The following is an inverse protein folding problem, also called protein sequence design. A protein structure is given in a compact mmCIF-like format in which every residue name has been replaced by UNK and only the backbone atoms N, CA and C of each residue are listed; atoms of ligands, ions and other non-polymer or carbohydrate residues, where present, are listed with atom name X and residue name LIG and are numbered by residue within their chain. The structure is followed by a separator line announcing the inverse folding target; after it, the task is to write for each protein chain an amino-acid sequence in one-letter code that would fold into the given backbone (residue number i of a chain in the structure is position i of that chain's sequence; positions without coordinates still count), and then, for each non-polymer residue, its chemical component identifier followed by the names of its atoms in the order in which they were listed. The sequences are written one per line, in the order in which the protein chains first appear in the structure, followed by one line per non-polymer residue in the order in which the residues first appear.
data_IF_660362432967
#
_entry.id   IF_660362432967
#
_cell.length_a   1.000
_cell.length_b   1.000
_cell.length_c   1.000
_cell.angle_alpha   90.00
_cell.angle_beta   90.00
_cell.angle_gamma   90.00
#
_symmetry.space_group_name_H-M   'P 1'
#
loop_
_entity.id
_entity.type
_entity.pdbx_description
1 polymer ?
#
# COMPACT_ATOMS: atom_id res chain seq x y z
N UNK A 1 -56.14 4.33 18.54
CA UNK A 1 -56.63 3.45 18.04
C UNK A 1 -55.92 3.06 16.75
N UNK A 2 -55.09 2.02 16.70
CA UNK A 2 -54.58 1.22 16.15
C UNK A 2 -55.31 -0.24 15.79
N UNK A 3 -55.83 -0.08 14.24
CA UNK A 3 -56.11 -1.74 14.02
C UNK A 3 -54.76 -2.67 14.43
N UNK A 4 -55.12 -4.06 14.36
CA UNK A 4 -54.15 -5.08 14.85
C UNK A 4 -54.35 -6.05 13.36
N UNK A 5 -53.28 -6.77 13.43
CA UNK A 5 -53.53 -8.24 13.16
C UNK A 5 -54.00 -8.86 11.71
N UNK A 6 -53.98 -9.56 10.49
CA UNK A 6 -52.56 -10.89 10.95
C UNK A 6 -52.85 -11.88 9.30
N UNK A 7 -52.36 -11.81 8.27
CA UNK A 7 -51.84 -13.29 7.75
C UNK A 7 -50.88 -13.28 6.53
N UNK A 8 -49.86 -14.19 6.95
CA UNK A 8 -49.66 -15.55 7.52
C UNK A 8 -49.70 -16.87 5.94
N UNK A 9 -48.67 -17.20 5.75
CA UNK A 9 -48.15 -17.73 4.74
C UNK A 9 -46.72 -18.13 4.75
N UNK A 10 -46.34 -18.96 5.31
CA UNK A 10 -45.54 -20.41 5.55
C UNK A 10 -44.89 -20.75 4.03
N UNK A 11 -43.76 -21.07 4.00
CA UNK A 11 -43.23 -21.75 3.31
C UNK A 11 -43.19 -23.15 3.16
N UNK A 12 -42.97 -24.02 2.04
CA UNK A 12 -42.13 -25.29 2.38
C UNK A 12 -40.75 -25.02 1.00
N UNK A 13 -39.86 -25.50 0.54
CA UNK A 13 -38.73 -26.65 1.09
C UNK A 13 -37.56 -26.93 0.82
N UNK A 14 -37.11 -27.34 1.91
CA UNK A 14 -35.43 -27.43 1.84
C UNK A 14 -35.27 -28.91 0.57
N UNK A 15 -34.19 -28.68 -0.43
CA UNK A 15 -33.43 -29.64 -0.74
C UNK A 15 -32.15 -29.03 -1.23
N UNK A 16 -30.77 -29.41 -0.42
CA UNK A 16 -29.97 -30.52 -0.45
C UNK A 16 -29.03 -30.74 -1.88
N UNK A 17 -28.47 -30.58 -2.15
CA UNK A 17 -27.01 -31.11 -2.37
C UNK A 17 -25.33 -30.77 -1.72
N UNK A 18 -25.25 -31.26 -1.05
CA UNK A 18 -24.27 -31.30 -0.21
C UNK A 18 -22.92 -32.60 -1.32
N UNK A 19 -21.73 -31.78 -2.01
CA UNK A 19 -21.11 -32.51 -2.59
C UNK A 19 -19.17 -32.46 -1.86
N UNK A 20 -18.87 -33.77 -1.15
CA UNK A 20 -17.65 -33.22 -0.85
C UNK A 20 -17.05 -34.73 -1.86
N UNK A 21 -16.11 -34.76 -2.83
CA UNK A 21 -15.44 -35.58 -3.18
C UNK A 21 -13.82 -35.10 -2.99
N UNK A 22 -13.33 -35.61 -1.88
CA UNK A 22 -12.17 -36.62 -1.71
C UNK A 22 -11.21 -36.16 -2.68
N UNK A 23 -10.50 -35.27 -1.90
CA UNK A 23 -8.76 -35.69 -1.75
C UNK A 23 -8.33 -36.94 -2.90
N UNK A 24 -7.29 -36.62 -3.98
CA UNK A 24 -6.48 -37.73 -3.91
C UNK A 24 -4.96 -37.10 -3.61
N UNK A 25 -4.39 -37.69 -3.02
CA UNK A 25 -3.18 -37.60 -2.58
C UNK A 25 -2.11 -38.45 -4.05
N UNK A 26 -2.05 -37.38 -4.83
CA UNK A 26 -0.66 -37.97 -6.16
C UNK A 26 0.26 -38.03 -5.88
N UNK A 27 0.70 -38.35 -4.38
CA UNK A 27 2.70 -37.90 -4.44
C UNK A 27 3.06 -39.50 -5.19
N UNK A 28 4.46 -39.53 -5.57
CA UNK A 28 4.78 -40.00 -6.39
C UNK A 28 5.55 -39.69 -7.64
N UNK A 29 6.79 -39.28 -8.45
CA UNK A 29 7.93 -39.87 -8.90
C UNK A 29 9.01 -39.11 -8.34
N UNK A 30 10.05 -38.89 -7.29
CA UNK A 30 10.47 -38.42 -7.01
C UNK A 30 12.02 -38.65 -8.74
N UNK A 31 12.45 -37.91 -9.25
CA UNK A 31 13.45 -38.16 -10.10
C UNK A 31 14.50 -37.44 -9.15
N UNK A 32 15.57 -37.92 -8.55
CA UNK A 32 16.49 -37.96 -7.83
C UNK A 32 18.06 -38.61 -8.69
N UNK A 33 18.79 -37.48 -9.71
CA UNK A 33 20.02 -37.69 -9.89
C UNK A 33 20.24 -36.69 -10.38
N UNK A 34 21.14 -35.55 -9.92
CA UNK A 34 22.59 -35.50 -9.09
C UNK A 34 23.57 -34.48 -9.92
N UNK A 35 24.49 -34.13 -9.49
CA UNK A 35 24.53 -32.71 -9.42
C UNK A 35 26.07 -32.62 -10.29
N UNK A 36 26.12 -32.10 -11.20
CA UNK A 36 27.03 -31.10 -11.58
C UNK A 36 28.13 -30.17 -10.71
N UNK A 37 29.20 -30.83 -10.36
CA UNK A 37 30.12 -29.73 -9.39
C UNK A 37 30.59 -28.68 -10.22
N UNK A 38 29.50 -27.68 -9.83
CA UNK A 38 29.67 -25.93 -10.26
C UNK A 38 30.37 -25.23 -9.19
N UNK A 39 31.66 -25.83 -8.73
CA UNK A 39 31.63 -25.21 -7.46
C UNK A 39 31.74 -23.97 -7.00
N UNK A 40 30.78 -23.17 -5.40
CA UNK A 40 30.93 -22.13 -5.25
C UNK A 40 31.91 -21.05 -5.69
N UNK A 41 31.98 -20.40 -6.37
CA UNK A 41 32.01 -18.53 -6.45
C UNK A 41 31.19 -18.32 -5.66
N UNK A 42 30.82 -18.18 -4.49
CA UNK A 42 30.30 -17.07 -3.65
C UNK A 42 31.15 -15.77 -3.93
N UNK A 43 30.98 -14.80 -4.20
CA UNK A 43 30.79 -13.00 -4.26
C UNK A 43 31.86 -12.30 -5.21
N UNK A 44 30.84 -11.79 -6.19
CA UNK A 44 31.38 -10.88 -6.80
C UNK A 44 30.21 -10.27 -7.03
N UNK A 45 29.85 -9.17 -5.92
CA UNK A 45 28.91 -8.42 -5.74
C UNK A 45 30.14 -6.74 -6.14
N UNK A 46 29.04 -5.81 -6.76
CA UNK A 46 30.59 -4.82 -7.06
C UNK A 46 31.19 -4.29 -6.12
N UNK A 47 32.42 -4.03 -6.35
CA UNK A 47 33.55 -3.30 -4.70
C UNK A 47 32.65 -2.18 -4.68
N UNK A 48 31.96 -2.21 -3.82
CA UNK A 48 31.56 -0.86 -2.96
C UNK A 48 33.13 -0.40 -2.25
N UNK A 49 33.26 0.54 -2.88
CA UNK A 49 33.90 1.54 -2.63
C UNK A 49 33.97 1.63 -1.20
N UNK A 50 34.59 1.43 0.14
CA UNK A 50 34.61 1.18 1.51
C UNK A 50 35.12 2.87 1.95
N UNK A 51 34.20 3.38 1.40
CA UNK A 51 33.85 4.95 1.91
C UNK A 51 34.10 4.76 3.10
N UNK A 52 34.92 5.33 3.97
CA UNK A 52 35.08 5.59 5.55
C UNK A 52 34.23 6.65 5.96
N UNK A 53 32.71 6.61 6.16
CA UNK A 53 31.98 7.88 6.35
C UNK A 53 32.42 8.04 7.43
N UNK A 54 32.98 9.46 7.69
CA UNK A 54 33.16 10.70 8.96
C UNK A 54 31.99 10.38 10.09
N UNK A 55 32.62 9.86 10.91
CA UNK A 55 31.44 9.52 12.27
C UNK A 55 30.05 10.93 11.88
N UNK A 56 30.14 12.19 11.92
CA UNK A 56 28.97 13.23 11.80
C UNK A 56 27.98 12.82 10.08
N UNK A 57 28.69 11.83 9.42
CA UNK A 57 27.82 11.66 8.48
C UNK A 57 27.15 10.55 8.05
N UNK A 58 26.99 9.87 9.47
CA UNK A 58 25.61 8.85 9.77
C UNK A 58 24.60 9.05 10.77
N UNK A 59 25.25 10.48 11.35
CA UNK A 59 24.03 11.36 12.22
C UNK A 59 23.36 12.23 11.45
N UNK A 60 23.93 12.98 10.23
CA UNK A 60 23.11 13.37 9.55
C UNK A 60 21.73 12.77 8.89
N UNK A 61 20.30 13.13 9.17
CA UNK A 61 19.66 12.49 8.35
C UNK A 61 19.07 11.38 8.60
N UNK A 62 19.88 10.79 9.92
CA UNK A 62 19.57 9.59 10.58
C UNK A 62 17.89 9.20 10.42
N UNK A 63 17.12 10.07 11.04
CA UNK A 63 15.88 9.52 11.40
C UNK A 63 15.16 9.74 10.53
N UNK A 64 14.02 8.33 10.14
CA UNK A 64 13.58 8.08 8.61
C UNK A 64 12.30 9.19 8.45
N UNK A 65 12.26 9.72 7.18
CA UNK A 65 11.04 11.02 7.12
C UNK A 65 9.99 10.59 6.05
N UNK A 66 9.87 9.13 6.05
CA UNK A 66 9.22 8.73 4.89
C UNK A 66 7.48 9.24 5.19
N UNK A 67 7.24 9.08 6.71
CA UNK A 67 5.70 8.99 6.87
C UNK A 67 5.23 10.84 7.64
N UNK A 68 4.42 10.66 8.35
CA UNK A 68 4.33 12.44 9.17
C UNK A 68 4.02 13.31 8.57
N UNK A 69 4.08 14.45 9.47
CA UNK A 69 3.66 16.06 8.25
C UNK A 69 5.40 16.50 8.09
N UNK A 70 6.34 15.74 8.61
CA UNK A 70 8.13 16.16 8.26
C UNK A 70 8.07 15.22 6.74
N UNK A 71 7.43 14.45 6.47
CA UNK A 71 7.86 14.24 5.07
C UNK A 71 7.26 15.08 3.73
N UNK A 72 6.36 15.70 3.93
CA UNK A 72 5.38 16.54 2.64
C UNK A 72 5.99 17.63 2.75
N UNK A 73 5.77 18.61 2.04
CA UNK A 73 6.00 19.87 1.56
C UNK A 73 5.24 20.89 0.84
N UNK A 74 4.37 21.65 0.68
CA UNK A 74 4.36 22.26 -0.53
C UNK A 74 5.09 22.62 -1.47
N UNK A 75 4.55 22.35 -2.84
CA UNK A 75 5.45 22.30 -4.18
C UNK A 75 6.12 23.61 -4.31
N UNK A 76 5.09 24.85 -3.95
CA UNK A 76 5.41 26.29 -3.70
C UNK A 76 5.96 26.85 -2.98
N UNK A 77 5.36 26.68 -1.40
CA UNK A 77 6.27 27.67 -0.24
C UNK A 77 6.82 27.03 0.46
N UNK A 78 7.11 25.73 0.06
CA UNK A 78 8.08 24.60 0.83
C UNK A 78 7.84 24.41 2.39
N UNK A 79 6.48 24.94 2.99
CA UNK A 79 5.66 24.88 3.88
C UNK A 79 5.13 23.89 4.40
N UNK A 80 5.39 23.49 5.79
CA UNK A 80 4.88 21.94 5.73
C UNK A 80 3.26 21.84 6.65
N UNK A 81 2.97 22.67 6.81
CA UNK A 81 1.55 23.22 7.37
C UNK A 81 0.48 23.14 6.74
N UNK A 82 -0.72 22.80 6.80
CA UNK A 82 -1.76 23.16 6.15
C UNK A 82 -1.89 22.66 4.74
N UNK A 83 -1.21 21.57 3.98
CA UNK A 83 -0.97 20.58 3.16
C UNK A 83 -2.44 20.32 2.67
N UNK A 84 -2.85 20.27 1.66
CA UNK A 84 -4.00 20.17 1.07
C UNK A 84 -3.40 18.93 0.27
N UNK A 85 -4.15 17.39 0.52
CA UNK A 85 -3.18 16.29 0.09
C UNK A 85 -4.61 15.55 -1.22
N UNK A 86 -5.51 16.00 -1.04
CA UNK A 86 -6.66 15.83 -1.64
C UNK A 86 -6.42 16.19 -3.20
N UNK A 87 -6.82 14.94 -4.05
CA UNK A 87 -6.37 14.87 -5.15
C UNK A 87 -4.89 15.09 -6.16
N UNK A 88 -4.34 14.99 -4.99
CA UNK A 88 -2.24 14.66 -5.55
C UNK A 88 -1.77 16.22 -5.59
N UNK A 89 -2.49 17.40 -5.09
CA UNK A 89 -2.21 18.73 -5.66
C UNK A 89 -0.77 18.71 -4.51
N UNK A 90 -0.63 18.50 -3.45
CA UNK A 90 0.21 18.80 -2.35
C UNK A 90 1.01 20.26 -2.65
N UNK A 91 -0.48 21.20 -1.98
CA UNK A 91 -0.08 22.50 -2.27
C UNK A 91 -0.66 23.29 -0.69
N UNK A 92 -0.37 24.05 0.03
CA UNK A 92 -0.62 24.64 1.10
C UNK A 92 -1.63 25.51 0.74
N UNK A 93 -2.85 25.69 1.94
CA UNK A 93 -3.59 26.12 1.66
C UNK A 93 -4.01 28.10 1.46
N UNK A 94 -2.60 28.11 1.34
CA UNK A 94 -2.51 29.85 1.04
C UNK A 94 -2.26 30.09 -0.36
N UNK A 95 -1.82 29.23 -0.84
CA UNK A 95 -0.59 28.80 -2.25
C UNK A 95 -2.24 28.23 -3.18
N UNK A 96 -3.01 27.25 -2.83
CA UNK A 96 -4.08 27.00 -3.33
C UNK A 96 -5.00 27.94 -3.62
N UNK A 97 -4.95 29.46 -2.66
CA UNK A 97 -6.12 30.26 -2.94
C UNK A 97 -5.42 31.25 -4.38
N UNK A 98 -4.08 31.59 -3.91
CA UNK A 98 -3.60 32.07 -5.12
C UNK A 98 -4.02 31.11 -6.57
N UNK A 99 -3.52 30.11 -6.98
CA UNK A 99 -4.11 29.40 -8.37
C UNK A 99 -4.96 28.80 -8.37
N UNK A 100 -6.48 28.86 -7.25
CA UNK A 100 -7.61 28.02 -7.73
C UNK A 100 -7.80 29.07 -8.69
N UNK A 101 -8.06 29.78 -9.37
CA UNK A 101 -8.42 30.32 -10.40
C UNK A 101 -7.76 29.64 -11.67
N UNK A 102 -6.16 28.99 -12.12
CA UNK A 102 -5.48 28.94 -12.99
C UNK A 102 -5.52 27.03 -12.94
N UNK A 103 -5.85 26.82 -11.87
CA UNK A 103 -6.22 25.40 -11.61
C UNK A 103 -7.86 24.95 -11.92
N UNK A 104 -8.86 26.00 -12.74
CA UNK A 104 -10.18 25.79 -13.16
C UNK A 104 -10.89 25.68 -11.75
N UNK A 105 -10.41 26.03 -10.41
CA UNK A 105 -11.67 26.11 -9.30
C UNK A 105 -12.69 27.56 -9.60
N UNK A 106 -13.87 26.88 -9.84
CA UNK A 106 -14.34 28.32 -9.85
C UNK A 106 -15.35 28.02 -8.39
N UNK A 107 -15.99 29.25 -7.64
CA UNK A 107 -17.08 29.31 -6.85
C UNK A 107 -17.68 29.18 -7.17
N UNK A 108 -18.67 27.77 -7.13
CA UNK A 108 -20.07 28.08 -7.33
C UNK A 108 -20.61 28.23 -6.01
N UNK A 109 -21.52 28.99 -5.87
CA UNK A 109 -22.55 29.51 -4.90
C UNK A 109 -23.58 28.66 -4.74
#
# INVERSE_FOLDING_TARGET
MLPPGTSGVRLPSQALWAGPLQRTLGRWQAKAARPSLAAVRFNLLPRCIRESKTGHQQLYWSHPRKFGQGSRSCRVCSNRHGLIRKYGLNMCRQCFRQYAKDIGFIKLD
#
